data_IF_256604388961
#
_entry.id   IF_256604388961
#
_cell.length_a   1.000
_cell.length_b   1.000
_cell.length_c   1.000
_cell.angle_alpha   90.00
_cell.angle_beta   90.00
_cell.angle_gamma   90.00
#
_symmetry.space_group_name_H-M   'P 1'
#
loop_
_entity.id
_entity.type
_entity.pdbx_description
1 polymer ?
#
# COMPACT_ATOMS: atom_id res chain seq x y z
N UNK A 1 12.74 7.10 -9.60
CA UNK A 1 11.58 7.62 -8.68
C UNK A 1 10.20 7.58 -9.62
N UNK A 2 9.33 7.20 -9.45
CA UNK A 2 8.28 6.39 -10.25
C UNK A 2 7.60 8.02 -10.39
N UNK A 3 7.15 8.60 -12.54
CA UNK A 3 6.02 9.07 -12.40
C UNK A 3 4.92 9.24 -11.83
N UNK A 4 4.72 10.65 -10.78
CA UNK A 4 3.05 10.31 -10.69
C UNK A 4 2.59 11.58 -10.97
N UNK A 5 1.36 11.50 -11.70
CA UNK A 5 0.77 13.08 -12.07
C UNK A 5 0.10 13.44 -10.59
N UNK A 6 0.31 14.80 -10.95
CA UNK A 6 -0.93 15.73 -9.91
C UNK A 6 -2.24 15.51 -9.93
N UNK A 7 -3.35 15.43 -8.93
CA UNK A 7 -4.62 15.17 -9.12
C UNK A 7 -4.71 16.80 -9.14
N UNK A 8 -6.26 16.11 -10.19
CA UNK A 8 -7.14 17.88 -10.69
C UNK A 8 -8.09 18.33 -9.86
N UNK A 9 -7.43 19.17 -8.81
CA UNK A 9 -8.75 19.95 -7.98
C UNK A 9 -9.60 20.76 -8.69
N UNK A 10 -10.81 20.68 -7.90
CA UNK A 10 -12.21 21.99 -8.29
C UNK A 10 -11.86 23.20 -7.62
N UNK A 11 -11.86 24.24 -8.39
CA UNK A 11 -12.26 25.50 -7.74
C UNK A 11 -12.96 25.45 -5.89
N UNK A 12 -12.30 25.91 -5.02
CA UNK A 12 -12.76 25.61 -4.22
C UNK A 12 -13.88 27.19 -3.51
N UNK A 13 -15.25 27.18 -3.67
CA UNK A 13 -15.68 28.14 -3.27
C UNK A 13 -16.65 27.61 -1.76
N UNK A 14 -16.50 26.77 -1.00
CA UNK A 14 -16.69 26.47 0.35
C UNK A 14 -16.07 24.80 1.09
N UNK A 15 -16.84 24.91 2.03
CA UNK A 15 -15.99 23.86 3.36
C UNK A 15 -16.32 22.41 2.23
N UNK A 16 -17.47 22.07 1.72
CA UNK A 16 -17.90 21.18 0.72
C UNK A 16 -17.02 20.80 -0.25
N UNK A 17 -16.34 21.77 -1.34
CA UNK A 17 -15.56 21.55 -2.14
C UNK A 17 -13.77 21.37 -1.36
N UNK A 18 -13.53 22.00 -0.60
CA UNK A 18 -12.04 22.12 0.15
C UNK A 18 -12.38 20.41 0.66
N UNK A 19 -13.32 19.53 1.15
CA UNK A 19 -13.43 18.34 1.79
C UNK A 19 -13.18 16.99 0.77
N UNK A 20 -13.80 17.93 -0.75
CA UNK A 20 -13.55 16.90 -2.22
C UNK A 20 -12.76 16.92 -2.29
N UNK A 21 -11.24 17.88 -2.53
CA UNK A 21 -10.38 18.45 -3.08
C UNK A 21 -9.30 17.48 -1.85
N UNK A 22 -9.82 17.58 -0.55
CA UNK A 22 -8.98 16.58 0.29
C UNK A 22 -8.87 15.05 0.22
N UNK A 23 -10.04 14.58 -0.08
CA UNK A 23 -9.94 13.57 -0.74
C UNK A 23 -9.90 12.86 -1.71
N UNK A 24 -9.61 13.94 -2.57
CA UNK A 24 -8.76 13.42 -4.13
C UNK A 24 -7.31 13.27 -4.02
N UNK A 25 -6.82 14.67 -3.21
CA UNK A 25 -5.51 14.72 -2.67
C UNK A 25 -5.11 13.53 -1.66
N UNK A 26 -5.95 12.66 -1.13
CA UNK A 26 -6.43 11.61 -0.16
C UNK A 26 -5.47 10.31 -1.37
N UNK A 27 -6.86 10.01 -2.41
CA UNK A 27 -6.66 8.95 -3.22
C UNK A 27 -5.16 9.11 -3.89
N UNK A 28 -5.06 10.56 -4.47
CA UNK A 28 -3.73 10.64 -5.31
C UNK A 28 -2.33 10.24 -4.26
N UNK A 29 -2.11 10.68 -3.53
CA UNK A 29 -1.26 10.23 -2.31
C UNK A 29 -1.26 8.47 -2.43
N UNK A 30 -2.52 7.91 -2.27
CA UNK A 30 -2.52 6.58 -1.44
C UNK A 30 -1.70 5.63 -2.95
N UNK A 31 -2.73 6.16 -4.33
CA UNK A 31 -2.26 5.47 -5.91
C UNK A 31 -0.57 5.62 -5.95
N UNK A 32 -0.04 6.79 -5.72
CA UNK A 32 1.38 7.53 -5.90
C UNK A 32 2.53 7.08 -5.20
N UNK A 33 2.03 6.38 -3.36
CA UNK A 33 2.72 5.19 -2.58
C UNK A 33 3.00 4.10 -3.77
N UNK A 34 1.39 3.67 -3.46
CA UNK A 34 1.27 2.37 -3.97
C UNK A 34 2.51 2.00 -5.62
N UNK A 35 2.28 3.24 -6.23
CA UNK A 35 2.93 3.03 -7.73
C UNK A 35 4.38 3.09 -7.07
N UNK A 36 4.99 3.77 -6.31
CA UNK A 36 6.57 4.07 -5.56
C UNK A 36 6.75 2.44 -5.25
N UNK A 37 6.21 1.38 -4.48
CA UNK A 37 6.09 0.22 -3.65
C UNK A 37 6.38 -0.43 -4.93
N UNK A 38 5.28 -0.16 -6.06
CA UNK A 38 5.38 -1.39 -6.95
C UNK A 38 6.51 -1.07 -7.71
N UNK A 39 6.85 -0.19 -7.95
CA UNK A 39 8.26 0.11 -8.54
C UNK A 39 9.54 -0.32 -7.90
N UNK A 40 9.67 -0.40 -6.48
CA UNK A 40 10.61 -0.45 -5.74
C UNK A 40 11.03 -2.30 -5.84
N UNK A 41 10.01 -2.59 -6.00
CA UNK A 41 9.77 -4.13 -5.58
C UNK A 41 10.07 -4.88 -6.89
N UNK A 42 9.42 -4.18 -8.10
CA UNK A 42 9.69 -4.38 -9.20
C UNK A 42 11.27 -5.02 -9.98
N UNK A 43 11.76 -3.24 -9.16
CA UNK A 43 12.95 -3.30 -9.60
C UNK A 43 13.90 -4.21 -8.71
N UNK A 44 13.84 -4.64 -7.61
CA UNK A 44 14.51 -5.87 -7.09
C UNK A 44 14.73 -6.95 -7.69
N UNK A 45 13.03 -7.47 -8.09
CA UNK A 45 12.58 -8.72 -8.77
C UNK A 45 13.34 -8.81 -10.31
N UNK A 46 13.32 -7.58 -10.99
CA UNK A 46 14.30 -7.71 -12.02
C UNK A 46 15.95 -7.65 -11.63
N UNK A 47 15.96 -7.35 -10.98
CA UNK A 47 17.88 -7.32 -10.89
C UNK A 47 18.15 -8.58 -10.33
N UNK A 48 17.13 -9.72 -9.08
CA UNK A 48 17.49 -10.93 -9.26
C UNK A 48 17.42 -11.65 -10.92
N UNK A 49 16.19 -11.62 -11.10
CA UNK A 49 16.05 -12.28 -12.79
C UNK A 49 17.03 -11.82 -13.54
N UNK A 50 17.81 -10.95 -13.46
CA UNK A 50 19.30 -10.45 -14.22
C UNK A 50 20.39 -10.77 -14.01
N UNK A 51 20.27 -11.34 -12.43
CA UNK A 51 21.45 -12.31 -11.67
C UNK A 51 22.65 -10.65 -11.98
N UNK A 52 21.79 -9.38 -11.37
CA UNK A 52 22.78 -8.45 -11.28
C UNK A 52 22.87 -7.89 -9.78
N UNK A 53 24.21 -8.93 -9.54
CA UNK A 53 23.99 -9.29 -8.04
C UNK A 53 24.47 -8.02 -7.14
N UNK A 54 25.53 -6.76 -7.78
CA UNK A 54 25.72 -6.00 -7.04
C UNK A 54 24.78 -4.89 -6.83
N UNK A 55 23.79 -4.65 -7.85
CA UNK A 55 22.38 -3.72 -8.12
C UNK A 55 21.07 -4.49 -7.24
N UNK A 56 21.51 -5.67 -7.08
CA UNK A 56 19.90 -6.17 -6.29
C UNK A 56 20.31 -6.39 -4.74
N UNK A 57 22.01 -6.42 -3.97
CA UNK A 57 22.20 -6.41 -3.13
C UNK A 57 22.28 -4.58 -2.32
N UNK A 58 22.51 -3.44 -3.32
CA UNK A 58 21.87 -2.53 -2.83
C UNK A 58 20.91 -1.95 -2.77
N UNK A 59 20.06 -2.80 -3.80
CA UNK A 59 17.85 -2.29 -3.51
C UNK A 59 17.64 -3.42 -2.72
N UNK A 60 17.70 -4.49 -2.36
CA UNK A 60 17.35 -5.25 -0.72
C UNK A 60 17.85 -4.31 -0.22
N UNK A 61 19.13 -4.02 0.37
CA UNK A 61 19.72 -3.37 1.46
C UNK A 61 18.73 -1.64 1.50
N UNK A 62 18.37 -0.60 0.75
CA UNK A 62 18.02 0.12 0.68
C UNK A 62 15.96 -0.11 0.65
N UNK A 63 15.38 -0.77 0.46
CA UNK A 63 13.96 -1.42 0.47
C UNK A 63 13.82 -2.12 1.92
N UNK A 64 14.92 -2.67 2.61
CA UNK A 64 14.59 -3.81 4.00
C UNK A 64 14.36 -4.06 3.39
N UNK A 65 14.58 -4.96 2.31
CA UNK A 65 13.73 -6.53 1.37
C UNK A 65 14.50 -7.52 1.36
N UNK A 66 13.52 -8.65 0.93
CA UNK A 66 14.64 -10.09 0.82
C UNK A 66 13.04 -10.48 -0.72
N UNK A 67 14.15 -11.79 -1.45
CA UNK A 67 13.68 -12.14 -2.49
C UNK A 67 13.30 -13.62 -1.59
N UNK A 68 11.98 -14.00 -1.93
CA UNK A 68 11.52 -15.14 -0.72
C UNK A 68 10.90 -16.22 -1.88
N UNK A 69 11.01 -17.48 -2.04
CA UNK A 69 10.64 -18.53 -2.49
C UNK A 69 9.17 -19.04 -1.39
N UNK A 70 8.14 -18.45 -2.01
CA UNK A 70 6.65 -19.00 -1.67
C UNK A 70 6.75 -20.23 -1.59
N UNK A 71 7.37 -20.88 -2.08
CA UNK A 71 6.70 -22.28 -2.89
C UNK A 71 8.10 -23.67 -1.53
N UNK A 72 9.07 -23.07 -1.19
CA UNK A 72 9.97 -23.52 -0.14
C UNK A 72 10.04 -22.40 1.19
N UNK A 73 9.12 -21.79 1.12
CA UNK A 73 9.56 -20.76 2.30
C UNK A 73 10.53 -20.28 3.10
N UNK A 74 11.45 -20.04 2.04
CA UNK A 74 12.69 -19.83 2.37
C UNK A 74 13.13 -18.34 1.56
N UNK A 75 13.88 -17.64 2.63
CA UNK A 75 14.02 -16.61 1.90
C UNK A 75 15.95 -16.96 0.99
N UNK A 76 15.75 -16.34 -0.18
CA UNK A 76 16.64 -16.67 -1.54
C UNK A 76 17.85 -15.46 -0.87
N UNK A 77 17.57 -14.54 -1.27
CA UNK A 77 18.68 -13.00 -0.85
C UNK A 77 17.92 -11.74 0.56
N UNK A 78 18.26 -11.39 0.82
CA UNK A 78 18.32 -9.93 1.33
C UNK A 78 17.91 -10.93 3.17
N UNK A 79 17.08 -10.15 3.40
CA UNK A 79 16.42 -10.38 4.75
C UNK A 79 15.47 -10.03 5.28
N UNK A 80 14.64 -11.37 5.83
CA UNK A 80 12.94 -10.86 6.38
C UNK A 80 13.01 -10.38 8.18
N UNK A 81 12.24 -9.64 8.29
CA UNK A 81 12.60 -9.23 9.33
C UNK A 81 10.71 -8.79 10.25
N UNK A 82 10.49 -9.52 10.61
CA UNK A 82 8.44 -9.20 11.68
C UNK A 82 7.76 -9.98 10.02
N UNK A 83 6.37 -9.82 10.71
CA UNK A 83 5.41 -10.10 9.71
C UNK A 83 4.99 -9.44 8.53
N UNK A 84 4.73 -9.63 7.82
CA UNK A 84 4.27 -8.70 6.45
C UNK A 84 3.01 -9.32 6.25
N UNK A 85 2.06 -8.00 5.63
CA UNK A 85 0.94 -8.14 5.25
C UNK A 85 0.82 -8.79 3.83
N UNK A 86 1.83 -8.62 3.00
CA UNK A 86 1.79 -8.37 1.54
C UNK A 86 3.32 -9.02 1.03
N UNK A 87 3.34 -9.96 -0.23
CA UNK A 87 4.41 -10.11 -1.32
C UNK A 87 4.33 -9.54 -2.79
N UNK A 88 5.34 -8.70 -3.16
CA UNK A 88 5.24 -8.62 -5.07
C UNK A 88 5.62 -9.57 -5.51
N UNK A 89 4.65 -10.53 -6.46
CA UNK A 89 4.74 -11.06 -7.64
C UNK A 89 5.02 -10.63 -8.72
N UNK A 90 5.95 -11.01 -9.92
CA UNK A 90 5.77 -10.56 -10.86
C UNK A 90 5.22 -10.26 -11.91
N UNK A 91 4.01 -11.28 -11.60
CA UNK A 91 2.77 -11.62 -12.88
C UNK A 91 1.48 -11.34 -12.30
N UNK A 92 1.35 -11.47 -10.66
CA UNK A 92 0.01 -11.03 -10.21
C UNK A 92 -0.04 -9.25 -9.44
N UNK A 93 1.09 -8.53 -9.31
CA UNK A 93 1.48 -7.64 -8.57
C UNK A 93 1.46 -7.81 -6.96
N UNK A 94 0.91 -6.91 -6.07
CA UNK A 94 0.82 -7.36 -4.36
C UNK A 94 0.13 -8.29 -4.26
N UNK A 95 0.37 -9.57 -3.51
CA UNK A 95 -0.44 -10.71 -3.11
C UNK A 95 -0.30 -10.21 -1.65
N UNK A 96 -1.91 -10.84 -0.98
CA UNK A 96 -1.87 -11.08 0.25
C UNK A 96 -0.96 -12.24 1.17
N UNK A 97 -0.73 -11.95 2.38
CA UNK A 97 -0.52 -13.12 3.09
C UNK A 97 -1.54 -14.24 3.23
N UNK A 98 -1.09 -15.21 3.11
CA UNK A 98 -2.41 -16.60 3.22
C UNK A 98 -2.57 -16.74 5.08
N UNK A 99 -2.95 -16.22 5.73
CA UNK A 99 -2.89 -16.47 7.13
C UNK A 99 -3.07 -17.57 7.45
N UNK A 100 -4.22 -18.51 7.39
CA UNK A 100 -4.73 -20.09 7.45
C UNK A 100 -3.24 -20.50 7.53
N UNK A 101 -2.68 -20.60 6.30
CA UNK A 101 -1.05 -21.74 5.71
C UNK A 101 -0.18 -21.24 6.65
N UNK A 102 -0.12 -20.07 6.92
CA UNK A 102 0.68 -18.86 7.87
C UNK A 102 0.93 -19.67 9.09
N UNK A 103 -0.60 -19.54 9.64
CA UNK A 103 -0.77 -20.44 10.74
C UNK A 103 -0.43 -21.96 11.30
N UNK A 104 -0.93 -22.48 10.43
CA UNK A 104 -0.92 -23.98 10.35
C UNK A 104 0.67 -24.50 10.01
N UNK A 105 1.54 -24.26 9.12
CA UNK A 105 2.40 -24.45 8.97
C UNK A 105 3.82 -23.91 9.82
N UNK A 106 3.13 -22.32 10.52
CA UNK A 106 4.63 -21.74 11.33
C UNK A 106 5.68 -20.88 10.42
N UNK A 107 5.39 -20.95 8.58
CA UNK A 107 5.90 -20.07 7.79
C UNK A 107 5.11 -19.67 7.33
N UNK A 108 6.22 -18.06 6.94
CA UNK A 108 5.18 -17.33 5.92
C UNK A 108 4.75 -17.70 4.02
N UNK A 109 3.26 -17.74 4.04
CA UNK A 109 3.23 -18.09 3.06
C UNK A 109 2.23 -16.75 2.23
N UNK A 110 2.24 -16.59 1.02
CA UNK A 110 1.80 -15.57 0.36
C UNK A 110 0.43 -16.00 -0.64
N UNK A 111 -0.64 -15.97 -1.19
CA UNK A 111 -1.34 -16.07 -2.26
C UNK A 111 -1.09 -15.85 -3.16
N UNK A 112 -0.04 -15.99 -3.88
CA UNK A 112 0.85 -17.15 -5.19
C UNK A 112 -0.07 -17.64 -6.44
N UNK A 113 -0.10 -16.83 -7.03
CA UNK A 113 -0.98 -18.33 -8.89
C UNK A 113 0.40 -19.03 -8.75
N UNK A 114 -0.35 -20.48 -9.33
CA UNK A 114 0.63 -21.24 -9.50
C UNK A 114 1.69 -21.10 -10.49
N UNK A 115 2.76 -21.73 -9.82
CA UNK A 115 4.21 -21.54 -11.03
C UNK A 115 5.15 -20.55 -10.74
N UNK A 116 4.45 -19.40 -10.01
CA UNK A 116 5.04 -18.23 -9.66
C UNK A 116 5.42 -17.96 -8.16
N UNK A 117 6.49 -19.11 -7.76
CA UNK A 117 6.46 -18.57 -6.45
C UNK A 117 7.35 -18.01 -5.70
N UNK A 118 8.67 -17.25 -6.77
CA UNK A 118 9.51 -16.19 -6.28
C UNK A 118 8.96 -14.65 -6.35
N UNK A 119 9.05 -14.42 -5.06
CA UNK A 119 8.39 -13.04 -4.95
C UNK A 119 9.12 -11.88 -3.69
N UNK A 120 8.80 -10.89 -3.84
CA UNK A 120 9.76 -9.99 -3.12
C UNK A 120 8.82 -9.53 -1.96
N UNK A 121 9.37 -9.53 -0.82
CA UNK A 121 9.23 -8.78 0.31
C UNK A 121 9.76 -7.78 0.85
N UNK A 122 9.22 -6.62 1.07
CA UNK A 122 9.85 -5.04 1.33
C UNK A 122 9.30 -4.37 2.65
N UNK A 123 9.76 -3.91 3.23
CA UNK A 123 9.55 -2.74 4.10
C UNK A 123 8.22 -2.20 3.68
N UNK A 124 8.16 -1.86 2.66
CA UNK A 124 6.21 -1.44 2.37
C UNK A 124 5.68 -2.19 2.28
N UNK A 125 5.59 -3.57 2.16
CA UNK A 125 5.00 -4.80 2.35
C UNK A 125 4.36 -5.08 3.06
N UNK A 126 5.14 -4.47 4.50
CA UNK A 126 5.03 -4.90 6.05
C UNK A 126 3.79 -4.72 6.11
N UNK A 127 3.36 -3.32 5.89
CA UNK A 127 1.43 -2.79 5.82
C UNK A 127 1.25 -2.29 4.61
N UNK A 128 0.55 -3.17 3.93
CA UNK A 128 -0.05 -2.68 3.06
C UNK A 128 -1.59 -2.66 2.57
N UNK A 129 -2.15 -1.74 2.76
CA UNK A 129 -3.42 -1.17 3.14
C UNK A 129 -3.49 -0.71 1.58
N UNK A 130 -2.80 0.08 0.48
CA UNK A 130 -3.01 1.35 -0.78
C UNK A 130 -4.45 0.06 -1.20
N UNK A 131 -4.28 -1.04 -1.68
CA UNK A 131 -5.30 -1.37 -2.99
C UNK A 131 -6.86 -1.51 -1.74
N UNK A 132 -6.77 -1.99 -0.72
CA UNK A 132 -7.88 -1.63 0.63
C UNK A 132 -8.43 -0.30 0.43
N UNK A 133 -7.57 0.96 0.44
CA UNK A 133 -7.74 2.07 0.91
C UNK A 133 -8.36 2.76 -0.66
N UNK A 134 -7.97 2.11 -1.70
CA UNK A 134 -8.29 2.83 -3.31
C UNK A 134 -9.31 1.80 -3.38
N UNK A 135 -9.56 0.55 -3.01
CA UNK A 135 -11.56 0.12 -3.22
C UNK A 135 -12.14 0.47 -2.40
N UNK A 136 -12.14 1.36 -0.97
CA UNK A 136 -12.92 1.94 -0.09
C UNK A 136 -13.38 3.14 -0.81
N UNK A 137 -12.01 3.86 -1.56
CA UNK A 137 -12.34 5.09 -2.01
C UNK A 137 -13.16 5.08 -3.46
N UNK A 138 -12.79 3.86 -3.84
CA UNK A 138 -13.65 3.48 -5.08
C UNK A 138 -15.13 3.73 -4.66
N UNK A 139 -15.63 2.87 -3.66
CA UNK A 139 -16.95 2.70 -3.59
C UNK A 139 -17.40 4.05 -2.81
N UNK A 140 -16.82 4.75 -1.86
CA UNK A 140 -17.25 6.36 -1.59
C UNK A 140 -17.57 6.83 -2.71
N UNK A 141 -17.23 6.88 -3.79
CA UNK A 141 -16.82 7.59 -5.07
C UNK A 141 -17.74 6.98 -6.00
N UNK A 142 -18.05 6.14 -6.10
CA UNK A 142 -18.90 5.24 -7.12
C UNK A 142 -20.39 5.32 -6.96
N UNK A 143 -20.48 5.52 -5.46
CA UNK A 143 -21.69 5.96 -4.93
C UNK A 143 -22.34 7.68 -5.34
N UNK A 144 -21.76 7.89 -5.99
CA UNK A 144 -22.20 9.26 -6.94
C UNK A 144 -22.09 8.93 -8.40
N UNK A 145 -23.10 9.06 -9.21
CA UNK A 145 -22.97 8.89 -10.83
C UNK A 145 -22.38 9.70 -11.05
N UNK A 146 -21.69 9.66 -12.51
CA UNK A 146 -20.82 10.52 -13.69
C UNK A 146 -22.27 11.67 -13.66
N UNK A 147 -21.37 12.72 -13.62
CA UNK A 147 -22.41 14.20 -13.49
C UNK A 147 -23.36 13.83 -12.33
N UNK A 148 -23.64 13.55 -11.25
CA UNK A 148 -23.94 14.06 -9.96
C UNK A 148 -23.48 15.04 -9.16
N UNK A 149 -24.31 15.58 -8.77
CA UNK A 149 -23.95 16.60 -7.83
C UNK A 149 -23.35 15.85 -6.68
N UNK A 150 -21.94 16.39 -6.15
CA UNK A 150 -21.25 15.87 -5.34
C UNK A 150 -21.69 16.81 -3.87
N UNK A 151 -22.54 17.16 -3.99
CA UNK A 151 -23.76 17.92 -3.04
C UNK A 151 -24.61 16.76 -1.86
N UNK A 152 -24.04 15.51 -2.48
CA UNK A 152 -24.76 14.08 -1.61
C UNK A 152 -23.91 13.50 -0.66
N UNK A 153 -22.33 14.12 -0.90
CA UNK A 153 -21.72 14.24 0.25
C UNK A 153 -22.12 14.87 1.65
N UNK A 154 -22.79 14.21 2.56
CA UNK A 154 -22.85 14.87 3.76
C UNK A 154 -21.41 15.37 4.36
N UNK A 155 -21.39 16.57 4.61
CA UNK A 155 -20.52 17.37 5.39
C UNK A 155 -20.73 16.76 7.14
N UNK A 156 -19.50 15.89 7.72
CA UNK A 156 -19.55 15.71 8.84
C UNK A 156 -19.27 17.09 9.58
N UNK A 157 -20.11 17.20 10.70
CA UNK A 157 -19.69 18.17 11.76
C UNK A 157 -18.55 17.37 12.28
N UNK A 158 -17.58 17.86 12.13
CA UNK A 158 -15.96 17.86 12.94
C UNK A 158 -15.87 19.10 13.67
N UNK A 159 -14.89 18.51 14.92
CA UNK A 159 -14.91 19.62 15.98
C UNK A 159 -13.54 19.06 16.14
N UNK A 160 -12.77 20.23 16.74
CA UNK A 160 -11.57 20.33 16.90
C UNK A 160 -10.94 20.41 18.51
N UNK A 161 -10.94 18.98 19.11
CA UNK A 161 -10.81 19.28 20.50
C UNK A 161 -8.89 19.58 20.73
N UNK A 162 -8.68 20.76 21.10
CA UNK A 162 -7.38 21.30 20.98
C UNK A 162 -6.77 20.98 22.53
N UNK A 163 -5.83 19.82 22.90
CA UNK A 163 -5.26 19.25 24.25
C UNK A 163 -4.54 20.02 24.57
N UNK A 164 -3.65 20.00 25.52
CA UNK A 164 -2.31 20.52 25.84
C UNK A 164 -1.63 19.05 26.51
N UNK A 165 -0.49 19.18 26.20
CA UNK A 165 0.27 18.14 26.73
C UNK A 165 -0.35 17.65 28.16
N UNK A 166 -0.57 16.09 28.39
CA UNK A 166 -0.65 15.93 29.50
C UNK A 166 -2.50 16.07 30.28
N UNK A 167 -3.21 16.47 28.99
CA UNK A 167 -4.68 17.08 29.15
C UNK A 167 -5.51 15.43 29.41
N UNK A 168 -5.30 14.12 29.32
CA UNK A 168 -6.10 13.32 29.07
C UNK A 168 -7.02 13.12 28.11
N UNK A 169 -6.41 13.22 26.33
CA UNK A 169 -8.00 13.36 25.75
C UNK A 169 -8.09 11.83 25.34
N UNK A 170 -7.76 11.23 25.58
CA UNK A 170 -7.97 9.50 25.37
C UNK A 170 -9.47 9.50 26.50
N UNK A 171 -9.44 10.04 27.51
CA UNK A 171 -10.68 9.78 28.46
C UNK A 171 -11.22 10.58 28.15
N UNK A 172 -11.53 11.86 27.11
CA UNK A 172 -12.88 12.58 26.98
C UNK A 172 -13.77 12.30 25.93
N UNK A 173 -13.82 10.68 25.60
CA UNK A 173 -14.89 10.14 24.50
C UNK A 173 -15.83 9.18 25.15
#
# INVERSE_FOLDING_TARGET
>A
MGIVSSPQLVRAEGPHDEMRNAFIEFVAITKATRKVHTDVCEAILQAYMRESEGLLQVRLREAGAAVYDNGTALVIKGEMSGSYMAAYSGSCGFVGLDEERTELEGRTYFNTPPGNQIVVVAKCTRIMLDDRILEMARSISRRLPEGSDSRRWMQPTISWEQGVPGCDLTNLT
#
